data_IF_563436788033
#
_entry.id   IF_563436788033
#
_cell.length_a   1.000
_cell.length_b   1.000
_cell.length_c   1.000
_cell.angle_alpha   90.00
_cell.angle_beta   90.00
_cell.angle_gamma   90.00
#
_symmetry.space_group_name_H-M   'P 1'
#
loop_
_entity.id
_entity.type
_entity.pdbx_description
1 polymer ?
#
# COMPACT_ATOMS: atom_id res chain seq x y z
N UNK A 1 19.87 6.34 4.81
CA UNK A 1 19.92 7.53 3.77
C UNK A 1 18.62 7.94 4.52
N UNK A 2 17.46 7.19 3.41
CA UNK A 2 16.24 8.37 3.85
C UNK A 2 15.09 8.22 4.78
N UNK A 3 15.11 7.16 5.97
CA UNK A 3 14.38 6.86 7.05
C UNK A 3 15.50 7.99 8.04
N UNK A 4 16.90 8.24 7.79
CA UNK A 4 17.70 9.45 8.93
C UNK A 4 17.26 10.41 8.74
N UNK A 5 16.89 10.64 7.18
CA UNK A 5 16.66 11.93 6.50
C UNK A 5 15.28 12.56 7.52
N UNK A 6 14.32 11.57 7.10
CA UNK A 6 13.04 11.74 7.80
C UNK A 6 12.90 12.00 8.96
N UNK A 7 13.34 11.12 10.00
CA UNK A 7 13.46 11.30 11.60
C UNK A 7 14.36 13.20 11.55
N UNK A 8 14.96 13.57 10.31
CA UNK A 8 15.63 14.87 11.27
C UNK A 8 14.65 15.90 10.59
N UNK A 9 13.60 15.36 9.94
CA UNK A 9 12.66 16.47 9.77
C UNK A 9 12.54 16.76 8.47
N UNK A 10 13.55 16.19 7.27
CA UNK A 10 12.97 16.23 6.33
C UNK A 10 11.82 15.76 5.46
N UNK A 11 11.08 15.92 4.62
CA UNK A 11 10.44 15.28 3.65
C UNK A 11 10.75 14.62 2.35
N UNK A 12 10.47 13.31 2.36
CA UNK A 12 11.51 11.90 1.64
C UNK A 12 9.73 11.46 0.62
N UNK A 13 10.58 11.74 -0.57
CA UNK A 13 9.69 10.68 -1.57
C UNK A 13 10.55 9.68 -1.75
N UNK A 14 10.06 7.59 -1.77
CA UNK A 14 10.76 6.98 -2.09
C UNK A 14 10.16 6.31 -3.66
N UNK A 15 10.25 5.45 -3.94
CA UNK A 15 9.74 4.79 -5.47
C UNK A 15 10.33 3.27 -4.81
N UNK A 16 9.36 2.27 -4.98
CA UNK A 16 9.76 0.98 -4.81
C UNK A 16 8.94 0.25 -6.15
N UNK A 17 8.75 -0.68 -6.32
CA UNK A 17 8.07 -1.85 -7.60
C UNK A 17 7.77 -2.96 -6.26
N UNK A 18 6.57 -2.24 -6.15
CA UNK A 18 5.69 -3.60 -5.58
C UNK A 18 4.10 -3.25 -5.63
N UNK A 19 3.21 -4.58 -5.52
CA UNK A 19 1.97 -4.35 -5.51
C UNK A 19 1.27 -4.10 -4.41
N UNK A 20 1.87 -4.10 -3.44
CA UNK A 20 0.72 -3.98 -1.90
C UNK A 20 1.75 -3.04 -1.46
N UNK A 21 0.72 -2.26 -0.15
CA UNK A 21 1.26 -1.51 1.25
C UNK A 21 2.34 -2.33 1.55
N UNK A 22 1.47 -3.78 2.05
CA UNK A 22 2.23 -4.49 3.14
C UNK A 22 3.52 -5.17 2.71
N UNK A 23 3.58 -5.01 1.20
CA UNK A 23 5.08 -6.04 0.31
C UNK A 23 5.61 -4.45 0.67
N UNK A 24 4.96 -3.37 0.50
CA UNK A 24 6.44 -2.62 0.65
C UNK A 24 6.83 -1.92 1.77
N UNK A 25 6.46 -2.31 2.97
CA UNK A 25 6.91 -2.32 4.33
C UNK A 25 8.18 -3.15 4.41
N UNK A 26 7.87 -4.38 3.83
CA UNK A 26 8.68 -5.95 4.08
C UNK A 26 9.68 -5.45 2.68
N UNK A 27 9.64 -5.01 2.29
CA UNK A 27 10.71 -4.97 1.26
C UNK A 27 11.60 -3.46 1.75
N UNK A 28 11.07 -2.91 2.56
CA UNK A 28 12.20 -1.60 3.07
C UNK A 28 12.48 -2.23 4.21
N UNK A 29 12.22 -3.15 4.77
CA UNK A 29 12.80 -3.96 6.23
C UNK A 29 13.93 -4.95 5.71
N UNK A 30 13.87 -5.09 4.42
CA UNK A 30 14.55 -7.24 3.95
C UNK A 30 15.64 -6.00 3.60
N UNK A 31 16.12 -5.19 3.05
CA UNK A 31 17.27 -4.54 2.68
C UNK A 31 18.18 -4.43 3.76
N UNK A 32 17.74 -4.41 5.18
CA UNK A 32 18.61 -4.22 6.03
C UNK A 32 18.84 -5.57 6.94
N UNK A 33 20.31 -5.77 7.50
CA UNK A 33 20.71 -7.54 8.50
C UNK A 33 19.58 -7.25 9.65
N UNK A 34 19.65 -8.75 9.58
CA UNK A 34 18.38 -9.00 10.50
C UNK A 34 18.73 -8.69 11.94
N UNK A 35 20.02 -8.17 12.08
CA UNK A 35 20.18 -7.62 13.82
C UNK A 35 19.88 -6.23 13.37
N UNK A 36 19.83 -5.20 12.53
CA UNK A 36 19.13 -4.03 12.10
C UNK A 36 17.55 -3.93 12.31
N UNK A 37 16.79 -5.10 11.96
CA UNK A 37 15.45 -5.02 11.26
C UNK A 37 14.78 -4.49 12.78
N UNK A 38 14.85 -4.68 13.47
CA UNK A 38 14.32 -4.57 15.03
C UNK A 38 13.89 -2.28 15.07
N UNK A 39 15.49 -2.16 15.14
CA UNK A 39 15.54 -0.85 14.76
C UNK A 39 14.93 0.00 13.51
N UNK A 40 15.07 -0.74 12.74
CA UNK A 40 14.39 -0.01 11.41
C UNK A 40 12.54 0.06 11.27
N UNK A 41 12.06 -0.91 11.55
CA UNK A 41 10.79 -1.01 11.97
C UNK A 41 10.51 0.04 12.69
N UNK A 42 11.21 0.53 13.96
CA UNK A 42 10.71 1.52 15.14
C UNK A 42 10.80 2.84 14.20
N UNK A 43 11.62 2.82 13.88
CA UNK A 43 12.22 4.04 13.05
C UNK A 43 11.10 4.35 11.45
N UNK A 44 10.92 3.40 11.09
CA UNK A 44 9.75 3.52 10.14
C UNK A 44 8.41 3.62 10.42
N UNK A 45 8.32 3.33 11.46
CA UNK A 45 6.95 3.13 12.36
C UNK A 45 6.53 4.81 12.52
N UNK A 46 7.24 5.09 12.72
CA UNK A 46 7.27 6.83 13.25
C UNK A 46 7.23 7.85 12.04
N UNK A 47 8.03 7.40 11.13
CA UNK A 47 8.68 8.27 10.27
C UNK A 47 7.66 8.26 9.14
N UNK A 48 7.28 6.90 8.62
CA UNK A 48 6.50 7.05 7.27
C UNK A 48 4.79 7.72 7.51
N UNK A 49 4.17 8.15 6.29
CA UNK A 49 3.54 8.92 6.30
C UNK A 49 2.58 8.24 5.57
N UNK A 50 2.96 8.21 4.39
CA UNK A 50 1.75 7.10 3.67
C UNK A 50 2.46 6.18 2.90
N UNK A 51 1.63 5.02 2.18
CA UNK A 51 2.29 4.51 1.18
C UNK A 51 1.20 4.03 0.14
N UNK A 52 1.86 4.75 -1.04
CA UNK A 52 0.72 4.33 -2.50
C UNK A 52 1.08 3.52 -3.40
N UNK A 53 0.11 2.36 -3.28
CA UNK A 53 0.40 1.29 -4.55
C UNK A 53 0.11 1.58 -6.02
N UNK A 54 0.55 1.53 -7.07
CA UNK A 54 0.00 1.45 -8.28
C UNK A 54 -0.29 0.71 -8.52
N UNK A 55 -1.30 0.31 -9.70
CA UNK A 55 -0.97 -0.73 -10.70
C UNK A 55 -2.03 0.28 -12.19
N UNK A 56 -1.33 -0.36 -13.33
CA UNK A 56 -1.77 0.38 -14.61
C UNK A 56 -2.57 -0.81 -15.36
N UNK A 57 -4.09 -0.73 -15.83
CA UNK A 57 -4.37 -1.20 -16.91
C UNK A 57 -5.31 -1.08 -17.72
N UNK A 58 -5.56 -1.63 -18.56
CA UNK A 58 -6.26 -1.44 -19.72
C UNK A 58 -7.98 -0.54 -19.37
N UNK A 59 -7.73 0.49 -19.78
CA UNK A 59 -9.05 1.52 -19.97
C UNK A 59 -10.46 1.01 -21.01
N UNK A 60 -11.47 0.40 -20.44
CA UNK A 60 -12.42 0.81 -21.77
C UNK A 60 -12.62 2.08 -22.57
N UNK A 61 -12.36 1.44 -24.05
CA UNK A 61 -12.27 2.40 -24.57
C UNK A 61 -11.04 3.03 -25.26
N UNK A 62 -10.09 2.86 -24.41
CA UNK A 62 -8.81 2.79 -24.71
C UNK A 62 -7.63 3.87 -23.71
N UNK A 63 -6.29 3.45 -23.99
CA UNK A 63 -5.46 4.01 -22.93
C UNK A 63 -5.52 3.28 -21.71
N UNK A 64 -5.43 3.67 -20.95
CA UNK A 64 -4.25 3.02 -19.30
C UNK A 64 -5.27 4.07 -18.08
N UNK A 65 -5.86 3.26 -17.31
CA UNK A 65 -6.28 3.46 -15.85
C UNK A 65 -5.39 3.18 -14.86
N UNK A 66 -5.07 3.97 -13.95
CA UNK A 66 -4.57 3.51 -12.60
C UNK A 66 -5.59 3.01 -11.39
N UNK A 67 -5.04 2.08 -10.88
CA UNK A 67 -5.68 1.76 -9.55
C UNK A 67 -4.93 1.84 -8.32
N UNK A 68 -5.47 2.45 -7.17
CA UNK A 68 -4.41 2.27 -6.01
C UNK A 68 -4.62 1.86 -5.13
N UNK A 69 -4.22 1.57 -4.23
CA UNK A 69 -3.76 0.81 -2.55
C UNK A 69 -3.43 2.01 -1.97
N UNK A 70 -4.30 2.55 -0.96
CA UNK A 70 -3.52 4.00 -0.14
C UNK A 70 -3.65 3.15 1.40
N UNK A 71 -2.43 3.16 1.54
CA UNK A 71 -1.97 3.48 2.96
C UNK A 71 -1.57 4.54 3.59
N UNK A 72 -2.57 5.03 4.89
CA UNK A 72 -2.14 6.55 5.69
C UNK A 72 -1.45 5.77 7.21
N UNK A 73 -0.43 6.24 7.65
CA UNK A 73 0.54 5.90 8.59
C UNK A 73 -0.22 6.09 10.01
N UNK A 74 -1.67 5.48 10.48
CA UNK A 74 -2.68 6.30 11.87
C UNK A 74 -1.36 5.26 12.55
N UNK A 75 -2.01 5.75 13.82
CA UNK A 75 -2.08 4.67 15.16
C UNK A 75 -1.62 3.07 15.28
N UNK A 76 -2.58 2.74 14.92
CA UNK A 76 -3.00 1.69 14.08
C UNK A 76 -1.92 0.55 13.28
N UNK A 77 -1.88 1.31 12.48
CA UNK A 77 -0.90 1.14 11.07
C UNK A 77 0.95 0.98 11.88
N UNK A 78 0.48 2.11 12.42
CA UNK A 78 2.33 2.38 13.00
C UNK A 78 2.64 1.13 13.71
N UNK A 79 1.70 0.54 14.59
CA UNK A 79 1.52 -0.13 16.00
C UNK A 79 1.57 -1.87 15.32
N UNK A 80 1.11 -2.07 14.07
CA UNK A 80 1.67 -2.76 13.12
C UNK A 80 3.05 -3.07 12.51
N UNK A 81 3.24 -2.40 12.27
CA UNK A 81 4.93 -1.91 11.81
C UNK A 81 5.57 -2.18 12.65
N UNK A 82 5.42 -1.60 13.73
CA UNK A 82 6.80 -2.08 15.32
C UNK A 82 6.45 -3.10 15.51
N UNK A 83 5.55 -3.98 15.65
CA UNK A 83 5.29 -5.31 16.19
C UNK A 83 5.74 -6.41 15.22
N UNK A 84 5.67 -5.98 13.94
CA UNK A 84 6.07 -7.03 12.89
C UNK A 84 4.61 -7.61 12.34
N UNK A 85 3.45 -7.25 12.15
CA UNK A 85 2.55 -7.80 12.03
C UNK A 85 1.80 -7.17 11.03
N UNK A 86 3.06 -6.95 9.98
CA UNK A 86 1.93 -6.99 9.06
C UNK A 86 0.96 -7.62 8.01
N UNK A 87 0.98 -8.55 8.23
CA UNK A 87 -0.15 -9.63 7.58
C UNK A 87 -1.75 -8.87 7.85
N UNK A 88 -1.74 -8.37 8.97
CA UNK A 88 -2.76 -7.59 9.75
C UNK A 88 -3.02 -6.31 8.81
N UNK A 89 -2.12 -5.72 8.12
CA UNK A 89 -2.59 -4.43 7.18
C UNK A 89 -3.31 -4.14 6.69
N UNK A 90 -3.97 -5.34 6.08
CA UNK A 90 -4.90 -5.21 4.99
C UNK A 90 -5.95 -4.87 5.47
N UNK A 91 -6.41 -5.51 6.77
CA UNK A 91 -7.75 -5.32 7.65
C UNK A 91 -7.58 -3.62 7.94
N UNK A 92 -6.81 -3.55 8.48
CA UNK A 92 -6.49 -1.64 8.81
C UNK A 92 -7.01 -1.29 7.63
N UNK A 93 -6.44 -1.22 6.50
CA UNK A 93 -6.46 -0.47 5.15
C UNK A 93 -8.08 -0.40 4.94
N UNK A 94 -9.28 -1.68 4.87
CA UNK A 94 -10.08 -1.70 4.13
C UNK A 94 -10.99 -1.30 5.03
N UNK A 95 -10.78 -0.84 6.23
CA UNK A 95 -11.79 -0.29 7.30
C UNK A 95 -11.40 1.11 7.57
N UNK A 96 -9.79 1.58 7.05
CA UNK A 96 -9.55 3.05 7.12
C UNK A 96 -10.38 3.95 6.19
N UNK A 97 -11.33 3.93 5.71
CA UNK A 97 -11.62 5.08 4.79
C UNK A 97 -11.75 6.31 5.07
N UNK A 98 -12.43 6.22 6.53
CA UNK A 98 -12.34 7.76 7.30
C UNK A 98 -10.92 8.60 7.29
N UNK A 99 -9.69 7.70 7.33
CA UNK A 99 -8.42 8.14 7.50
C UNK A 99 -7.71 8.78 5.82
N UNK A 100 -8.90 8.51 4.44
CA UNK A 100 -8.10 8.30 3.39
C UNK A 100 -7.74 7.08 2.85
N UNK A 101 -7.36 5.74 3.11
CA UNK A 101 -7.16 4.20 2.84
C UNK A 101 -8.19 3.66 2.10
N UNK A 102 -7.53 3.05 1.17
CA UNK A 102 -8.34 1.82 0.35
C UNK A 102 -7.71 1.28 -0.17
N UNK A 103 -8.03 -0.01 0.03
CA UNK A 103 -7.59 -1.57 -0.71
C UNK A 103 -7.42 -1.38 -2.02
N UNK A 104 -6.80 -2.00 -2.76
CA UNK A 104 -6.57 -2.05 -4.09
C UNK A 104 -7.95 -2.40 -4.50
N UNK A 105 -8.77 -3.43 -4.09
CA UNK A 105 -9.63 -4.66 -4.34
C UNK A 105 -10.63 -3.05 -3.97
N UNK A 106 -11.14 -2.38 -3.36
CA UNK A 106 -11.82 -1.49 -3.04
C UNK A 106 -11.90 -0.37 -4.65
N UNK A 107 -10.87 -0.03 -4.83
CA UNK A 107 -10.54 1.06 -5.86
C UNK A 107 -10.53 -0.05 -7.54
N UNK A 108 -11.16 -0.72 -7.33
CA UNK A 108 -11.24 -1.71 -8.41
C UNK A 108 -12.49 -1.72 -8.81
N UNK A 109 -13.09 -2.26 -7.39
CA UNK A 109 -14.60 -2.24 -7.56
C UNK A 109 -15.23 -0.62 -7.81
N UNK A 110 -15.04 0.21 -7.70
CA UNK A 110 -15.13 1.67 -8.03
C UNK A 110 -14.90 1.54 -9.76
N UNK A 111 -13.82 1.47 -10.11
CA UNK A 111 -13.41 1.52 -11.45
C UNK A 111 -14.47 0.44 -12.24
N UNK A 112 -14.58 -0.72 -12.12
CA UNK A 112 -15.36 -1.06 -12.61
C UNK A 112 -17.25 -0.60 -12.64
N UNK A 113 -17.30 -0.19 -11.85
CA UNK A 113 -18.94 0.53 -11.12
C UNK A 113 -19.18 1.86 -12.50
N UNK A 114 -17.77 2.50 -12.57
CA UNK A 114 -17.80 3.75 -13.05
C UNK A 114 -17.59 3.39 -14.84
N UNK A 115 -17.48 1.84 -14.75
CA UNK A 115 -17.40 1.66 -16.37
C UNK A 115 -16.19 1.63 -16.93
N UNK A 116 -15.10 2.42 -16.66
CA UNK A 116 -13.65 2.52 -16.40
C UNK A 116 -12.59 1.16 -16.65
N UNK A 117 -12.93 0.48 -16.54
CA UNK A 117 -12.31 -1.13 -16.60
C UNK A 117 -13.05 -1.81 -16.22
N UNK A 118 -13.12 -3.06 -17.28
CA UNK A 118 -13.77 -4.33 -17.55
C UNK A 118 -13.63 -5.49 -16.01
N UNK A 119 -14.83 -5.96 -15.51
CA UNK A 119 -14.24 -7.23 -14.58
C UNK A 119 -13.08 -7.97 -14.89
N UNK A 120 -12.90 -8.18 -16.44
CA UNK A 120 -12.11 -9.33 -16.57
C UNK A 120 -11.12 -8.83 -16.43
N UNK A 121 -10.61 -7.39 -16.46
CA UNK A 121 -9.31 -6.57 -16.56
C UNK A 121 -9.39 -6.90 -14.63
N UNK A 122 -9.77 -6.16 -14.07
CA UNK A 122 -9.98 -6.19 -12.77
C UNK A 122 -9.65 -7.64 -12.09
N UNK A 123 -10.25 -8.38 -12.55
CA UNK A 123 -9.98 -9.97 -11.71
C UNK A 123 -8.71 -10.05 -11.82
N UNK A 124 -7.91 -9.47 -13.25
CA UNK A 124 -6.35 -10.38 -12.98
C UNK A 124 -5.66 -9.01 -11.72
N UNK A 125 -6.17 -8.08 -11.05
CA UNK A 125 -4.62 -7.33 -10.30
C UNK A 125 -5.77 -7.80 -9.23
N UNK A 126 -6.53 -8.15 -8.94
CA UNK A 126 -7.32 -8.38 -7.63
C UNK A 126 -6.71 -9.17 -6.26
N UNK A 127 -6.63 -9.04 -5.47
CA UNK A 127 -6.27 -9.78 -4.42
C UNK A 127 -7.30 -11.10 -4.00
N UNK A 128 -8.76 -10.23 -3.78
CA UNK A 128 -9.83 -11.25 -4.29
C UNK A 128 -11.07 -11.34 -5.52
N UNK A 129 -9.97 -11.83 -6.20
CA UNK A 129 -10.66 -12.59 -7.40
C UNK A 129 -12.04 -13.00 -7.01
N UNK A 130 -12.94 -12.81 -6.76
CA UNK A 130 -14.28 -13.52 -6.82
C UNK A 130 -14.91 -12.19 -6.70
N UNK A 131 -14.72 -11.03 -6.15
CA UNK A 131 -15.60 -9.76 -5.78
C UNK A 131 -15.81 -9.20 -7.52
N UNK A 132 -14.95 -10.49 -9.01
CA UNK A 132 -14.80 -9.73 -9.73
C UNK A 132 -15.41 -10.78 -10.92
N UNK A 133 -15.94 -11.80 -10.10
CA UNK A 133 -16.14 -13.29 -11.17
C UNK A 133 -17.76 -13.09 -11.56
#
# INVERSE_FOLDING_TARGET
LALTAAETGHLVFGTLHTSSAAKTIDRIIDVFPAAEKGMVRSMLSESLRAVISQSLMKKTGGGRMAAHEIMVATPAIRNLIREDKVAQMYSSIQTGQAAGMQTLDQCLLELVKKGQVSKSQAWGYAKDKRLFE
#
